data_IF_093038432932
#
_entry.id   IF_093038432932
#
_cell.length_a   1.000
_cell.length_b   1.000
_cell.length_c   1.000
_cell.angle_alpha   90.00
_cell.angle_beta   90.00
_cell.angle_gamma   90.00
#
_symmetry.space_group_name_H-M   'P 1'
#
loop_
_entity.id
_entity.type
_entity.pdbx_description
1 polymer ?
2 polymer ?
3 polymer ?
4 polymer ?
5 non-polymer ?
6 water ?
#
# COMPACT_ATOMS: atom_id res chain seq x y z
N UNK A 3 -18.29 2.98 31.81
CA UNK A 3 -17.94 2.78 30.40
C UNK A 3 -16.45 3.04 30.19
N UNK A 4 -15.74 3.30 31.28
CA UNK A 4 -14.32 3.64 31.21
C UNK A 4 -13.49 2.50 30.62
N UNK A 5 -13.60 1.31 31.21
CA UNK A 5 -12.89 0.13 30.69
C UNK A 5 -13.37 -0.26 29.30
N UNK A 6 -14.67 -0.14 29.04
CA UNK A 6 -15.21 -0.42 27.70
C UNK A 6 -14.59 0.48 26.64
N UNK A 7 -14.38 1.76 26.96
CA UNK A 7 -13.77 2.66 26.00
C UNK A 7 -12.31 2.28 25.75
N UNK A 8 -11.57 1.96 26.80
CA UNK A 8 -10.17 1.58 26.58
C UNK A 8 -10.10 0.29 25.75
N UNK A 9 -11.05 -0.63 25.95
CA UNK A 9 -11.05 -1.87 25.16
C UNK A 9 -11.29 -1.57 23.69
N UNK A 10 -12.22 -0.64 23.40
CA UNK A 10 -12.50 -0.28 22.01
C UNK A 10 -11.29 0.41 21.39
N UNK A 11 -10.62 1.25 22.20
CA UNK A 11 -9.42 1.96 21.75
C UNK A 11 -8.33 0.97 21.40
N UNK A 12 -8.18 -0.10 22.20
CA UNK A 12 -7.10 -1.05 21.93
C UNK A 12 -7.43 -1.93 20.74
N UNK A 13 -8.72 -2.22 20.49
CA UNK A 13 -9.08 -2.88 19.25
C UNK A 13 -8.69 -2.03 18.03
N UNK A 14 -9.05 -0.75 18.04
CA UNK A 14 -8.62 0.13 16.94
C UNK A 14 -7.10 0.14 16.80
N UNK A 15 -6.39 0.26 17.93
CA UNK A 15 -4.94 0.35 17.88
C UNK A 15 -4.32 -0.89 17.27
N UNK A 16 -4.85 -2.07 17.62
CA UNK A 16 -4.40 -3.27 16.94
C UNK A 16 -4.71 -3.24 15.46
N UNK A 17 -5.80 -2.54 15.08
CA UNK A 17 -6.15 -2.44 13.67
C UNK A 17 -5.27 -1.45 12.90
N UNK A 18 -4.55 -0.56 13.58
CA UNK A 18 -3.77 0.46 12.88
C UNK A 18 -2.70 -0.13 11.97
N UNK A 19 -2.03 -1.20 12.41
CA UNK A 19 -0.86 -1.68 11.70
C UNK A 19 0.44 -0.95 11.98
N UNK A 20 0.42 0.06 12.84
CA UNK A 20 1.61 0.81 13.21
C UNK A 20 1.79 0.81 14.74
N UNK A 21 1.28 -0.24 15.38
CA UNK A 21 1.50 -0.49 16.80
C UNK A 21 2.61 -1.53 16.93
N UNK A 22 3.67 -1.17 17.64
CA UNK A 22 4.87 -2.00 17.71
C UNK A 22 5.00 -2.75 19.03
N UNK A 23 3.94 -2.77 19.83
CA UNK A 23 3.93 -3.46 21.12
C UNK A 23 5.10 -3.18 22.05
N UNK A 24 5.73 -4.26 22.52
CA UNK A 24 6.81 -4.20 23.51
C UNK A 24 8.14 -3.67 22.98
N UNK A 25 8.13 -2.85 21.94
CA UNK A 25 9.37 -2.27 21.44
C UNK A 25 10.00 -1.40 22.52
N UNK A 26 11.30 -1.60 22.75
CA UNK A 26 12.00 -0.80 23.76
C UNK A 26 12.29 0.61 23.23
N UNK A 27 12.54 1.51 24.18
CA UNK A 27 12.96 2.89 23.86
C UNK A 27 14.14 2.89 22.91
N UNK A 28 15.15 2.06 23.19
CA UNK A 28 16.32 2.01 22.33
C UNK A 28 15.98 1.44 20.96
N UNK A 29 15.10 0.44 20.92
CA UNK A 29 14.70 -0.13 19.64
C UNK A 29 13.96 0.91 18.80
N UNK A 30 13.11 1.70 19.46
CA UNK A 30 12.36 2.73 18.75
C UNK A 30 13.29 3.80 18.20
N UNK A 31 14.24 4.26 19.01
CA UNK A 31 15.19 5.25 18.53
C UNK A 31 16.01 4.71 17.36
N UNK A 32 16.49 3.47 17.46
CA UNK A 32 17.22 2.83 16.37
C UNK A 32 16.39 2.72 15.09
N UNK A 33 15.10 2.43 15.21
CA UNK A 33 14.25 2.32 14.02
C UNK A 33 14.01 3.66 13.33
N UNK A 34 14.00 4.77 14.06
CA UNK A 34 13.65 6.07 13.52
C UNK A 34 14.84 6.96 13.22
N UNK A 35 16.04 6.57 13.67
CA UNK A 35 17.27 7.34 13.48
C UNK A 35 17.37 8.03 12.12
N UNK A 36 17.16 7.28 11.05
CA UNK A 36 17.32 7.81 9.70
C UNK A 36 15.99 8.07 9.00
N UNK A 37 14.87 7.91 9.71
CA UNK A 37 13.57 8.12 9.10
C UNK A 37 13.33 9.61 8.83
N UNK A 38 12.43 9.94 7.91
CA UNK A 38 12.08 11.34 7.68
C UNK A 38 11.34 11.97 8.86
N UNK A 39 11.48 13.28 8.97
CA UNK A 39 10.77 14.06 9.97
C UNK A 39 9.26 13.84 9.87
N UNK A 40 8.64 13.56 11.01
CA UNK A 40 7.23 13.27 11.08
C UNK A 40 6.89 11.80 11.16
N UNK A 41 7.85 10.93 10.84
CA UNK A 41 7.60 9.50 10.90
C UNK A 41 7.38 9.08 12.34
N UNK A 42 6.33 8.30 12.59
CA UNK A 42 5.94 7.98 13.95
C UNK A 42 5.46 6.53 14.05
N UNK A 43 5.47 6.04 15.29
CA UNK A 43 4.89 4.75 15.64
C UNK A 43 4.32 4.89 17.05
N UNK A 44 3.48 3.93 17.43
CA UNK A 44 3.02 3.81 18.80
C UNK A 44 3.53 2.50 19.38
N UNK A 45 3.92 2.51 20.65
CA UNK A 45 4.38 1.30 21.32
C UNK A 45 3.94 1.36 22.77
N UNK A 46 4.13 0.25 23.49
CA UNK A 46 3.91 0.26 24.93
C UNK A 46 4.90 1.19 25.60
N UNK A 47 4.46 1.83 26.68
CA UNK A 47 5.35 2.63 27.50
C UNK A 47 6.03 1.74 28.53
N UNK A 48 7.30 1.98 28.77
CA UNK A 48 8.00 1.27 29.83
C UNK A 48 7.81 1.90 31.21
N UNK A 49 7.07 3.01 31.32
CA UNK A 49 6.94 3.68 32.61
C UNK A 49 5.67 3.21 33.32
N UNK A 50 5.82 2.93 34.61
CA UNK A 50 4.72 2.39 35.41
C UNK A 50 3.44 3.21 35.32
N UNK A 51 3.57 4.55 35.35
CA UNK A 51 2.41 5.43 35.37
C UNK A 51 1.71 5.62 34.03
N UNK A 52 2.25 5.08 32.93
CA UNK A 52 1.72 5.36 31.61
C UNK A 52 1.55 4.07 30.83
N UNK A 53 0.52 4.04 29.98
CA UNK A 53 0.19 2.90 29.14
C UNK A 53 0.95 2.86 27.81
N UNK A 54 0.99 3.99 27.08
CA UNK A 54 1.49 3.97 25.72
C UNK A 54 2.42 5.16 25.46
N UNK A 55 3.24 5.03 24.42
CA UNK A 55 4.14 6.09 24.00
C UNK A 55 4.12 6.23 22.48
N UNK A 56 4.16 7.48 22.02
CA UNK A 56 4.37 7.82 20.61
C UNK A 56 5.87 8.03 20.42
N UNK A 57 6.46 7.31 19.49
CA UNK A 57 7.84 7.57 19.10
C UNK A 57 7.84 8.26 17.74
N UNK A 58 8.48 9.41 17.66
CA UNK A 58 8.38 10.24 16.46
C UNK A 58 9.74 10.87 16.15
N UNK A 59 10.07 10.91 14.86
CA UNK A 59 11.28 11.60 14.42
C UNK A 59 11.00 13.10 14.40
N UNK A 60 11.82 13.86 15.14
CA UNK A 60 11.88 15.31 15.05
C UNK A 60 13.16 15.70 14.33
N UNK A 61 13.27 16.98 14.00
CA UNK A 61 14.45 17.45 13.29
C UNK A 61 15.70 17.29 14.15
N UNK A 62 15.52 16.99 15.44
CA UNK A 62 16.62 16.82 16.38
C UNK A 62 16.81 15.37 16.79
N UNK A 63 16.16 14.43 16.09
CA UNK A 63 16.27 13.03 16.43
C UNK A 63 14.97 12.38 16.87
N UNK A 64 14.96 11.06 17.03
CA UNK A 64 13.76 10.39 17.55
C UNK A 64 13.50 10.84 18.99
N UNK A 65 12.23 11.05 19.31
CA UNK A 65 11.82 11.37 20.68
C UNK A 65 10.60 10.55 21.06
N UNK A 66 10.29 10.54 22.35
CA UNK A 66 9.20 9.76 22.91
C UNK A 66 8.24 10.71 23.62
N UNK A 67 6.95 10.56 23.36
CA UNK A 67 5.87 11.27 24.05
C UNK A 67 4.84 10.31 24.64
N UNK A 68 4.75 10.24 25.95
CA UNK A 68 3.79 9.33 26.60
C UNK A 68 2.37 9.84 26.42
N UNK A 69 1.39 8.92 26.46
CA UNK A 69 -0.02 9.27 26.38
C UNK A 69 -0.71 8.95 27.70
N UNK A 70 -1.39 9.95 28.27
CA UNK A 70 -2.19 9.78 29.46
C UNK A 70 -3.59 9.28 29.11
N UNK A 71 -4.15 8.50 30.03
CA UNK A 71 -5.54 8.04 29.96
C UNK A 71 -6.14 8.27 31.34
N UNK A 72 -6.99 9.29 31.46
CA UNK A 72 -7.60 9.62 32.74
C UNK A 72 -9.02 10.12 32.53
N UNK A 73 -9.92 9.70 33.43
CA UNK A 73 -11.33 10.07 33.39
C UNK A 73 -11.97 9.65 32.07
N UNK A 74 -11.48 8.55 31.51
CA UNK A 74 -12.00 8.03 30.27
C UNK A 74 -11.57 8.81 29.04
N UNK A 75 -10.54 9.65 29.16
CA UNK A 75 -10.09 10.49 28.05
C UNK A 75 -8.60 10.32 27.83
N UNK A 76 -8.20 10.27 26.55
CA UNK A 76 -6.80 10.18 26.17
C UNK A 76 -6.29 11.60 25.92
N UNK A 77 -5.06 11.86 26.36
CA UNK A 77 -4.42 13.12 25.98
C UNK A 77 -2.90 12.96 26.01
N UNK A 78 -2.23 13.86 25.30
CA UNK A 78 -0.77 13.82 25.31
C UNK A 78 -0.27 14.12 26.72
N UNK A 79 0.98 13.72 26.99
CA UNK A 79 1.61 13.91 28.30
C UNK A 79 1.49 15.36 28.76
N UNK A 80 0.72 15.58 29.82
CA UNK A 80 0.53 16.93 30.36
C UNK A 80 1.71 17.42 31.19
N UNK A 81 2.71 16.59 31.47
CA UNK A 81 3.93 17.10 32.09
C UNK A 81 4.78 17.82 31.05
N UNK A 82 4.73 17.38 29.80
CA UNK A 82 5.52 17.98 28.73
C UNK A 82 4.67 19.01 27.99
N UNK A 83 3.42 18.65 27.72
CA UNK A 83 2.51 19.52 27.00
C UNK A 83 1.54 20.14 27.97
N UNK A 84 1.04 21.34 27.67
CA UNK A 84 0.03 21.96 28.53
C UNK A 84 -1.08 22.55 27.67
N UNK A 87 -4.59 24.00 26.51
CA UNK A 87 -5.84 23.58 25.87
C UNK A 87 -5.69 22.18 25.27
N UNK A 88 -4.95 21.33 25.97
CA UNK A 88 -4.69 19.96 25.53
C UNK A 88 -5.98 19.23 25.25
N UNK A 89 -6.18 18.83 24.00
CA UNK A 89 -7.43 18.20 23.59
C UNK A 89 -7.48 16.75 24.08
N UNK A 90 -8.68 16.31 24.46
CA UNK A 90 -8.93 14.96 24.94
C UNK A 90 -9.73 14.17 23.92
N UNK A 91 -9.59 12.85 23.97
CA UNK A 91 -10.17 12.00 22.93
C UNK A 91 -10.62 10.68 23.55
N UNK A 92 -11.80 10.21 23.15
CA UNK A 92 -12.20 8.84 23.48
C UNK A 92 -11.30 7.80 22.81
N UNK A 93 -10.80 8.10 21.62
CA UNK A 93 -10.04 7.18 20.79
C UNK A 93 -8.60 7.67 20.63
N UNK A 94 -7.63 6.77 20.85
CA UNK A 94 -6.24 7.19 20.73
C UNK A 94 -5.83 7.26 19.26
N UNK A 95 -6.42 6.41 18.42
CA UNK A 95 -6.16 6.51 16.99
C UNK A 95 -6.74 7.83 16.49
N UNK A 96 -7.88 8.24 17.06
CA UNK A 96 -8.44 9.54 16.74
C UNK A 96 -7.48 10.66 17.11
N UNK A 97 -6.87 10.58 18.30
CA UNK A 97 -5.87 11.56 18.73
C UNK A 97 -4.79 11.72 17.67
N UNK A 98 -4.24 10.58 17.24
CA UNK A 98 -3.17 10.60 16.25
C UNK A 98 -3.67 11.24 14.97
N UNK A 99 -4.83 10.79 14.48
CA UNK A 99 -5.43 11.34 13.28
C UNK A 99 -5.61 12.85 13.38
N UNK A 100 -6.08 13.32 14.54
CA UNK A 100 -6.26 14.76 14.79
C UNK A 100 -4.97 15.53 14.53
N UNK A 101 -3.86 15.07 15.13
CA UNK A 101 -2.62 15.82 14.95
C UNK A 101 -2.08 15.69 13.52
N UNK A 102 -2.30 14.51 12.91
CA UNK A 102 -1.91 14.29 11.52
C UNK A 102 -2.61 15.29 10.61
N UNK A 103 -3.89 15.53 10.87
CA UNK A 103 -4.61 16.47 10.01
C UNK A 103 -4.14 17.88 10.32
N UNK A 104 -3.85 18.14 11.61
CA UNK A 104 -3.44 19.46 12.08
C UNK A 104 -2.14 19.91 11.43
N UNK A 105 -1.29 18.99 10.96
CA UNK A 105 -0.11 19.47 10.22
C UNK A 105 -0.28 19.35 8.71
N UNK A 106 -1.52 19.21 8.23
CA UNK A 106 -1.85 19.32 6.81
C UNK A 106 -2.38 20.72 6.51
N UNK A 107 -2.92 21.39 7.54
CA UNK A 107 -3.14 22.83 7.61
C UNK A 107 -1.83 23.52 7.96
N UNK A 108 -1.73 24.06 9.17
CA UNK A 108 -0.58 24.87 9.59
C UNK A 108 0.76 24.20 9.35
N UNK A 121 1.90 23.05 16.21
CA UNK A 121 1.61 21.95 17.12
C UNK A 121 2.20 20.64 16.58
N UNK A 122 1.93 19.54 17.30
CA UNK A 122 2.64 18.28 17.12
C UNK A 122 2.71 17.86 15.65
N UNK A 123 3.93 17.74 15.13
CA UNK A 123 4.18 17.41 13.73
C UNK A 123 4.29 15.90 13.50
N UNK A 124 3.17 15.29 13.12
CA UNK A 124 3.10 13.87 12.78
C UNK A 124 2.70 13.75 11.32
N UNK A 125 3.41 12.93 10.55
CA UNK A 125 3.08 12.79 9.13
C UNK A 125 2.77 11.36 8.71
N UNK A 126 3.79 10.51 8.56
CA UNK A 126 3.59 9.18 8.01
C UNK A 126 3.89 8.11 9.05
N UNK A 127 2.99 7.15 9.25
CA UNK A 127 3.25 6.04 10.18
C UNK A 127 4.29 5.06 9.65
N UNK A 128 4.96 4.39 10.60
CA UNK A 128 5.93 3.33 10.31
C UNK A 128 5.22 1.99 10.48
N UNK A 129 4.90 1.33 9.37
CA UNK A 129 4.15 0.08 9.44
C UNK A 129 5.03 -1.07 9.91
N UNK A 130 4.43 -1.95 10.72
CA UNK A 130 5.13 -3.15 11.17
C UNK A 130 5.26 -4.15 10.01
N UNK A 131 4.21 -4.24 9.20
CA UNK A 131 4.21 -5.03 7.98
C UNK A 131 3.24 -4.39 7.00
N UNK A 132 3.19 -4.95 5.79
CA UNK A 132 2.36 -4.36 4.75
C UNK A 132 0.89 -4.48 5.08
N UNK A 133 0.15 -3.37 5.09
CA UNK A 133 -1.30 -3.45 5.35
C UNK A 133 -2.00 -4.23 4.25
N UNK A 134 -3.18 -4.76 4.58
CA UNK A 134 -3.96 -5.43 3.57
C UNK A 134 -4.45 -4.41 2.54
N UNK A 135 -4.74 -4.89 1.33
CA UNK A 135 -5.25 -4.00 0.30
C UNK A 135 -6.62 -3.44 0.70
N UNK A 136 -7.45 -4.28 1.30
CA UNK A 136 -8.75 -3.84 1.78
C UNK A 136 -8.61 -2.63 2.71
N UNK A 137 -7.66 -2.72 3.65
CA UNK A 137 -7.45 -1.65 4.61
C UNK A 137 -6.93 -0.37 3.95
N UNK A 138 -5.98 -0.50 3.03
CA UNK A 138 -5.51 0.66 2.27
C UNK A 138 -6.64 1.34 1.49
N UNK A 139 -7.54 0.55 0.89
CA UNK A 139 -8.70 1.13 0.23
C UNK A 139 -9.59 1.87 1.22
N UNK A 140 -9.82 1.27 2.39
CA UNK A 140 -10.58 1.94 3.44
C UNK A 140 -9.96 3.28 3.82
N UNK A 141 -8.66 3.28 4.10
CA UNK A 141 -7.91 4.50 4.35
C UNK A 141 -8.10 5.55 3.24
N UNK A 142 -7.99 5.13 1.99
CA UNK A 142 -8.16 6.07 0.88
C UNK A 142 -9.55 6.68 0.86
N UNK A 143 -10.58 5.84 1.05
CA UNK A 143 -11.96 6.31 1.02
C UNK A 143 -12.24 7.28 2.18
N UNK A 144 -11.69 6.98 3.36
CA UNK A 144 -11.87 7.89 4.50
C UNK A 144 -11.32 9.28 4.22
N UNK A 145 -10.27 9.38 3.42
CA UNK A 145 -9.71 10.68 3.03
C UNK A 145 -10.66 11.50 2.15
N UNK A 146 -11.63 10.85 1.50
CA UNK A 146 -12.50 11.52 0.53
C UNK A 146 -13.86 11.93 1.08
N UNK A 147 -14.42 11.18 2.02
CA UNK A 147 -15.75 11.48 2.53
C UNK A 147 -15.92 10.81 3.89
N UNK A 148 -16.82 11.38 4.69
CA UNK A 148 -17.23 10.65 5.87
C UNK A 148 -18.59 10.00 5.67
N UNK A 149 -19.24 10.30 4.54
CA UNK A 149 -20.60 9.82 4.29
C UNK A 149 -20.52 8.41 3.66
N UNK A 150 -20.08 7.44 4.49
CA UNK A 150 -19.87 6.10 3.96
C UNK A 150 -21.18 5.50 3.44
N UNK A 151 -22.28 5.80 4.11
CA UNK A 151 -23.59 5.27 3.75
C UNK A 151 -24.05 5.70 2.37
N UNK A 152 -23.55 6.82 1.86
CA UNK A 152 -23.96 7.35 0.57
C UNK A 152 -23.21 6.80 -0.62
N UNK A 153 -22.24 5.92 -0.37
CA UNK A 153 -21.35 5.30 -1.34
C UNK A 153 -22.04 4.14 -2.03
N UNK A 154 -21.81 3.94 -3.33
CA UNK A 154 -22.40 2.80 -4.05
C UNK A 154 -21.68 1.49 -3.78
N UNK A 155 -21.87 0.97 -2.56
CA UNK A 155 -21.23 -0.25 -2.12
C UNK A 155 -22.23 -1.15 -1.42
N UNK A 156 -22.01 -2.47 -1.44
CA UNK A 156 -22.85 -3.38 -0.65
C UNK A 156 -22.74 -3.13 0.85
N UNK A 157 -23.80 -3.52 1.57
CA UNK A 157 -23.87 -3.34 3.02
C UNK A 157 -22.67 -3.94 3.76
N UNK A 158 -22.18 -5.09 3.31
CA UNK A 158 -21.05 -5.72 3.99
C UNK A 158 -19.81 -4.83 3.97
N UNK A 159 -19.58 -4.15 2.85
CA UNK A 159 -18.42 -3.29 2.75
C UNK A 159 -18.59 -1.96 3.47
N UNK A 160 -19.82 -1.42 3.50
CA UNK A 160 -20.07 -0.28 4.39
C UNK A 160 -19.81 -0.64 5.86
N UNK A 161 -20.28 -1.80 6.32
CA UNK A 161 -19.94 -2.21 7.69
C UNK A 161 -18.44 -2.27 7.90
N UNK A 162 -17.70 -2.80 6.91
CA UNK A 162 -16.25 -2.84 7.03
C UNK A 162 -15.66 -1.43 7.12
N UNK A 163 -16.15 -0.50 6.29
CA UNK A 163 -15.71 0.88 6.37
C UNK A 163 -16.04 1.49 7.73
N UNK A 164 -17.24 1.23 8.23
CA UNK A 164 -17.68 1.70 9.53
C UNK A 164 -16.75 1.24 10.65
N UNK A 165 -16.08 0.10 10.47
CA UNK A 165 -15.24 -0.41 11.55
C UNK A 165 -13.97 0.42 11.77
N UNK A 166 -13.51 1.19 10.79
CA UNK A 166 -12.30 1.99 10.95
C UNK A 166 -12.44 3.26 10.12
N UNK A 167 -12.83 4.36 10.79
CA UNK A 167 -13.19 5.60 10.13
C UNK A 167 -12.03 6.58 10.01
N UNK A 168 -10.82 6.21 10.43
CA UNK A 168 -9.72 7.16 10.46
C UNK A 168 -8.96 7.18 9.13
N UNK A 169 -8.23 8.28 8.93
CA UNK A 169 -7.50 8.53 7.70
C UNK A 169 -6.05 8.09 7.76
N UNK A 170 -5.59 7.60 8.91
CA UNK A 170 -4.25 7.05 9.04
C UNK A 170 -4.32 5.65 9.65
N UNK B 2 16.86 -2.79 -7.68
CA UNK B 2 15.94 -3.41 -8.62
C UNK B 2 15.03 -2.42 -9.32
N UNK B 3 14.64 -2.77 -10.54
CA UNK B 3 13.69 -2.01 -11.34
C UNK B 3 12.50 -2.91 -11.65
N UNK B 4 11.30 -2.36 -11.51
CA UNK B 4 10.05 -3.11 -11.65
C UNK B 4 9.30 -2.68 -12.90
N UNK B 5 8.96 -3.64 -13.75
CA UNK B 5 8.54 -3.34 -15.12
C UNK B 5 7.19 -3.96 -15.39
N UNK B 6 6.47 -3.30 -16.30
CA UNK B 6 5.30 -3.84 -17.00
C UNK B 6 5.64 -3.87 -18.48
N UNK B 7 5.69 -5.07 -19.05
CA UNK B 7 5.92 -5.23 -20.48
C UNK B 7 4.55 -5.40 -21.14
N UNK B 8 4.21 -4.51 -22.06
CA UNK B 8 2.83 -4.43 -22.55
C UNK B 8 2.78 -4.54 -24.07
N UNK B 9 1.93 -5.43 -24.57
CA UNK B 9 1.66 -5.57 -25.99
C UNK B 9 0.19 -5.93 -26.15
N UNK B 10 -0.54 -5.20 -27.00
CA UNK B 10 -1.96 -5.46 -27.22
C UNK B 10 -2.72 -5.51 -25.89
N UNK B 11 -3.28 -6.67 -25.55
CA UNK B 11 -3.99 -6.83 -24.29
C UNK B 11 -3.25 -7.74 -23.31
N UNK B 12 -1.93 -7.87 -23.48
CA UNK B 12 -1.07 -8.60 -22.57
C UNK B 12 -0.20 -7.63 -21.79
N UNK B 13 -0.06 -7.89 -20.48
CA UNK B 13 0.80 -7.13 -19.59
C UNK B 13 1.54 -8.10 -18.70
N UNK B 14 2.88 -8.05 -18.74
CA UNK B 14 3.73 -8.89 -17.90
C UNK B 14 4.31 -8.05 -16.78
N UNK B 15 4.05 -8.44 -15.53
CA UNK B 15 4.69 -7.85 -14.37
C UNK B 15 5.96 -8.63 -14.07
N UNK B 16 7.10 -7.95 -14.10
CA UNK B 16 8.37 -8.62 -13.78
C UNK B 16 9.35 -7.61 -13.21
N UNK B 17 10.41 -8.12 -12.61
CA UNK B 17 11.46 -7.24 -12.11
C UNK B 17 12.80 -7.64 -12.73
N UNK B 18 13.74 -6.70 -12.72
CA UNK B 18 15.08 -6.96 -13.24
C UNK B 18 16.03 -5.97 -12.60
N UNK B 19 17.32 -6.26 -12.68
CA UNK B 19 18.33 -5.32 -12.19
C UNK B 19 18.45 -4.13 -13.13
N UNK B 20 18.66 -2.95 -12.54
CA UNK B 20 19.00 -1.75 -13.31
C UNK B 20 20.18 -1.99 -14.24
N UNK B 21 21.11 -2.87 -13.86
CA UNK B 21 22.31 -3.16 -14.63
C UNK B 21 22.10 -4.15 -15.77
N UNK B 22 20.97 -4.85 -15.82
CA UNK B 22 20.71 -5.80 -16.88
C UNK B 22 20.41 -5.09 -18.21
N UNK B 23 20.57 -5.82 -19.30
CA UNK B 23 20.45 -5.27 -20.65
C UNK B 23 19.07 -5.57 -21.23
N UNK B 24 18.77 -4.86 -22.33
CA UNK B 24 17.55 -5.12 -23.10
C UNK B 24 17.47 -6.59 -23.53
N UNK B 25 18.59 -7.16 -23.96
CA UNK B 25 18.61 -8.55 -24.43
C UNK B 25 18.15 -9.51 -23.34
N UNK B 26 18.67 -9.37 -22.13
CA UNK B 26 18.26 -10.24 -21.03
C UNK B 26 16.76 -10.14 -20.77
N UNK B 27 16.18 -8.94 -20.95
CA UNK B 27 14.74 -8.79 -20.79
C UNK B 27 14.00 -9.49 -21.92
N UNK B 28 14.54 -9.44 -23.15
CA UNK B 28 13.96 -10.19 -24.24
C UNK B 28 14.01 -11.69 -23.95
N UNK B 29 15.06 -12.15 -23.28
CA UNK B 29 15.16 -13.56 -22.92
C UNK B 29 14.09 -13.95 -21.91
N UNK B 30 13.80 -13.03 -20.98
CA UNK B 30 12.68 -13.24 -20.04
C UNK B 30 11.36 -13.32 -20.80
N UNK B 31 11.15 -12.38 -21.72
CA UNK B 31 9.94 -12.39 -22.55
C UNK B 31 9.87 -13.69 -23.33
N UNK B 32 11.01 -14.18 -23.82
CA UNK B 32 11.02 -15.40 -24.61
C UNK B 32 10.60 -16.58 -23.74
N UNK B 33 11.01 -16.57 -22.47
CA UNK B 33 10.63 -17.62 -21.56
C UNK B 33 9.15 -17.62 -21.25
N UNK B 34 8.53 -16.44 -21.28
CA UNK B 34 7.11 -16.34 -20.93
C UNK B 34 6.19 -16.51 -22.14
N UNK B 35 6.45 -15.78 -23.23
CA UNK B 35 5.57 -15.67 -24.39
C UNK B 35 6.00 -16.50 -25.59
N UNK B 36 7.15 -17.18 -25.51
CA UNK B 36 7.53 -18.21 -26.50
C UNK B 36 7.84 -17.61 -27.87
N UNK B 37 8.52 -16.45 -27.88
CA UNK B 37 9.00 -15.82 -29.11
C UNK B 37 10.47 -15.45 -28.92
N UNK B 38 11.34 -15.76 -29.88
CA UNK B 38 12.78 -15.51 -29.71
C UNK B 38 13.12 -14.03 -29.63
N UNK B 39 14.26 -13.70 -29.02
CA UNK B 39 14.76 -12.30 -29.01
C UNK B 39 14.79 -11.59 -30.35
N UNK B 40 15.20 -12.25 -31.43
CA UNK B 40 15.31 -11.58 -32.72
C UNK B 40 13.97 -11.34 -33.39
N UNK B 41 12.88 -11.70 -32.73
CA UNK B 41 11.52 -11.45 -33.19
C UNK B 41 10.82 -10.48 -32.27
N UNK B 42 11.56 -9.80 -31.39
CA UNK B 42 11.01 -8.84 -30.46
C UNK B 42 11.65 -7.47 -30.65
N UNK B 43 10.84 -6.43 -30.50
CA UNK B 43 11.32 -5.07 -30.35
C UNK B 43 10.68 -4.50 -29.10
N UNK B 44 11.48 -3.89 -28.25
CA UNK B 44 10.99 -3.26 -27.03
C UNK B 44 11.17 -1.75 -27.13
N UNK B 45 10.26 -1.03 -26.51
CA UNK B 45 10.21 0.41 -26.68
C UNK B 45 10.00 1.07 -25.33
N UNK B 46 10.62 2.24 -25.14
CA UNK B 46 10.21 3.16 -24.08
C UNK B 46 9.58 4.37 -24.77
N UNK B 47 8.27 4.51 -24.63
CA UNK B 47 7.44 5.41 -25.44
C UNK B 47 7.67 5.02 -26.90
N UNK B 48 8.02 5.96 -27.78
CA UNK B 48 8.25 5.64 -29.18
C UNK B 48 9.69 5.23 -29.46
N UNK B 49 10.54 5.19 -28.44
CA UNK B 49 11.98 4.99 -28.65
C UNK B 49 12.33 3.51 -28.60
N UNK B 50 12.82 2.99 -29.73
CA UNK B 50 13.27 1.60 -29.79
C UNK B 50 14.54 1.43 -28.96
N UNK B 51 14.59 0.36 -28.17
CA UNK B 51 15.70 0.12 -27.26
C UNK B 51 16.68 -0.89 -27.87
N UNK B 52 17.96 -0.53 -27.85
CA UNK B 52 19.00 -1.36 -28.44
C UNK B 52 19.38 -2.50 -27.51
N UNK B 53 19.49 -3.71 -28.07
CA UNK B 53 19.75 -4.92 -27.29
C UNK B 53 20.90 -4.72 -26.31
N UNK B 54 21.94 -3.99 -26.74
CA UNK B 54 23.15 -3.87 -25.95
C UNK B 54 23.12 -2.84 -24.84
N UNK B 55 22.20 -1.89 -24.89
CA UNK B 55 22.15 -0.87 -23.85
C UNK B 55 21.67 -1.48 -22.53
N UNK B 56 22.20 -0.95 -21.42
CA UNK B 56 21.70 -1.33 -20.12
C UNK B 56 20.42 -0.57 -19.78
N UNK B 57 19.66 -1.10 -18.81
CA UNK B 57 18.43 -0.44 -18.40
C UNK B 57 18.68 0.96 -17.84
N UNK B 58 19.77 1.13 -17.09
CA UNK B 58 20.11 2.45 -16.57
C UNK B 58 20.27 3.49 -17.65
N UNK B 59 21.04 3.15 -18.69
CA UNK B 59 21.21 4.04 -19.83
C UNK B 59 19.90 4.27 -20.60
N UNK B 60 18.94 3.36 -20.49
CA UNK B 60 17.63 3.58 -21.11
C UNK B 60 16.66 4.43 -20.28
N UNK B 61 16.96 4.72 -19.02
CA UNK B 61 16.06 5.52 -18.19
C UNK B 61 15.12 4.79 -17.27
N UNK B 62 15.41 3.55 -16.89
CA UNK B 62 14.64 2.78 -15.91
C UNK B 62 15.34 2.77 -14.56
N UNK B 63 14.99 3.71 -13.69
CA UNK B 63 15.66 3.85 -12.41
C UNK B 63 14.80 3.33 -11.28
N UNK B 64 15.47 2.90 -10.20
CA UNK B 64 14.77 2.41 -9.02
C UNK B 64 13.84 3.46 -8.42
N UNK B 65 14.16 4.75 -8.60
CA UNK B 65 13.24 5.81 -8.18
C UNK B 65 12.02 5.90 -9.08
N UNK B 66 12.17 5.56 -10.37
CA UNK B 66 11.10 5.79 -11.33
C UNK B 66 10.26 4.55 -11.59
N UNK B 67 10.73 3.36 -11.17
CA UNK B 67 10.05 2.09 -11.48
C UNK B 67 10.00 1.22 -10.22
N UNK B 68 9.06 1.55 -9.34
CA UNK B 68 8.83 0.98 -8.02
C UNK B 68 7.79 -0.13 -8.09
N UNK B 69 7.79 -1.03 -7.09
CA UNK B 69 6.78 -2.11 -7.09
C UNK B 69 5.37 -1.57 -7.28
N UNK B 70 5.06 -0.45 -6.66
CA UNK B 70 3.72 0.13 -6.66
C UNK B 70 3.46 0.97 -7.91
N UNK B 71 4.49 1.26 -8.72
CA UNK B 71 4.33 2.10 -9.90
C UNK B 71 5.35 1.68 -10.96
N UNK B 72 5.19 0.47 -11.51
CA UNK B 72 6.15 -0.02 -12.50
C UNK B 72 6.15 0.80 -13.78
N UNK B 73 7.31 0.83 -14.45
CA UNK B 73 7.41 1.50 -15.73
C UNK B 73 6.94 0.58 -16.86
N UNK B 74 6.29 1.16 -17.86
CA UNK B 74 5.79 0.40 -19.01
C UNK B 74 6.85 0.27 -20.10
N UNK B 75 7.13 -0.96 -20.50
CA UNK B 75 7.93 -1.26 -21.68
C UNK B 75 7.02 -1.82 -22.75
N UNK B 76 7.05 -1.20 -23.94
CA UNK B 76 6.24 -1.70 -25.04
C UNK B 76 6.92 -2.83 -25.79
N UNK B 77 6.11 -3.70 -26.37
CA UNK B 77 6.60 -4.90 -27.06
C UNK B 77 5.88 -5.07 -28.39
N UNK B 78 6.66 -5.32 -29.43
CA UNK B 78 6.17 -5.61 -30.77
C UNK B 78 6.85 -6.87 -31.28
N UNK B 79 6.10 -7.72 -31.98
CA UNK B 79 6.71 -8.92 -32.52
C UNK B 79 6.99 -8.77 -34.01
N UNK B 80 7.92 -9.60 -34.50
CA UNK B 80 8.18 -9.78 -35.93
C UNK B 80 7.19 -10.76 -36.56
N UNK B 81 6.06 -10.26 -37.03
CA UNK B 81 5.10 -11.09 -37.76
C UNK B 81 5.64 -11.31 -39.17
N UNK B 82 6.02 -12.55 -39.47
CA UNK B 82 6.64 -12.98 -40.72
C UNK B 82 8.01 -12.35 -40.94
N UNK B 83 8.11 -11.42 -41.89
CA UNK B 83 9.38 -10.78 -42.20
C UNK B 83 9.62 -9.52 -41.37
N UNK B 84 8.70 -8.57 -41.47
CA UNK B 84 8.80 -7.28 -40.78
C UNK B 84 8.39 -7.39 -39.32
N UNK B 85 8.25 -6.23 -38.67
CA UNK B 85 7.67 -6.10 -37.34
C UNK B 85 6.28 -5.48 -37.40
N UNK B 86 5.37 -5.98 -36.56
CA UNK B 86 4.10 -5.29 -36.35
C UNK B 86 4.35 -3.90 -35.77
N UNK B 87 3.39 -3.00 -35.97
CA UNK B 87 3.44 -1.72 -35.28
C UNK B 87 3.24 -1.94 -33.79
N UNK B 88 4.01 -1.20 -32.98
CA UNK B 88 3.78 -1.16 -31.53
C UNK B 88 2.34 -0.77 -31.17
N UNK B 89 1.58 -1.73 -30.67
CA UNK B 89 0.20 -1.50 -30.29
C UNK B 89 -0.04 -1.94 -28.87
N UNK B 90 -0.52 -1.04 -28.02
CA UNK B 90 -0.93 -1.43 -26.67
C UNK B 90 -2.36 -0.95 -26.40
N UNK B 91 -3.25 -1.89 -26.03
CA UNK B 91 -4.64 -1.54 -25.78
C UNK B 91 -4.75 -0.92 -24.38
N UNK B 92 -5.34 0.27 -24.24
CA UNK B 92 -5.50 0.88 -22.92
C UNK B 92 -6.34 0.05 -21.96
N UNK B 93 -6.09 0.24 -20.67
CA UNK B 93 -6.94 -0.30 -19.62
C UNK B 93 -8.30 0.40 -19.61
N UNK B 94 -9.27 -0.23 -18.97
CA UNK B 94 -10.61 0.35 -18.87
C UNK B 94 -10.58 1.68 -18.12
N UNK B 95 -11.64 2.47 -18.32
CA UNK B 95 -11.80 3.78 -17.69
C UNK B 95 -12.59 3.66 -16.38
N UNK B 96 -12.13 4.32 -15.32
CA UNK B 96 -12.90 4.33 -14.08
C UNK B 96 -14.20 5.10 -14.24
N UNK B 97 -15.25 4.74 -13.50
CA UNK B 97 -16.50 5.51 -13.57
C UNK B 97 -16.31 6.87 -12.90
N UNK B 98 -17.31 7.75 -13.10
CA UNK B 98 -17.32 9.01 -12.37
C UNK B 98 -17.35 8.77 -10.87
N UNK B 99 -16.55 9.55 -10.14
CA UNK B 99 -16.60 9.55 -8.70
C UNK B 99 -18.01 9.89 -8.20
N UNK B 100 -18.48 9.23 -7.14
CA UNK B 100 -19.66 9.77 -6.44
C UNK B 100 -19.40 11.20 -6.02
N UNK B 101 -20.48 11.97 -5.85
CA UNK B 101 -20.34 13.35 -5.40
C UNK B 101 -19.65 13.45 -4.05
N UNK B 102 -20.04 12.61 -3.09
CA UNK B 102 -19.51 12.70 -1.74
C UNK B 102 -17.99 12.59 -1.72
N UNK B 103 -17.41 11.92 -2.71
CA UNK B 103 -15.96 11.83 -2.77
C UNK B 103 -15.32 13.07 -3.38
N UNK B 104 -16.14 14.04 -3.80
CA UNK B 104 -15.77 15.43 -4.13
C UNK B 104 -14.27 15.75 -4.19
N UNK C 1 5.75 -21.24 -12.38
CA UNK C 1 6.60 -20.07 -12.21
C UNK C 1 5.72 -18.82 -12.30
N UNK C 2 4.98 -18.70 -13.39
CA UNK C 2 4.07 -17.58 -13.63
C UNK C 2 2.63 -18.07 -13.75
N UNK C 3 1.67 -17.19 -13.42
CA UNK C 3 0.26 -17.42 -13.71
C UNK C 3 -0.31 -16.25 -14.50
N UNK C 4 -1.40 -16.54 -15.21
CA UNK C 4 -2.18 -15.56 -15.98
C UNK C 4 -3.52 -15.24 -15.35
N UNK C 5 -3.80 -13.95 -15.15
CA UNK C 5 -5.05 -13.46 -14.59
C UNK C 5 -5.73 -12.57 -15.63
N UNK C 6 -6.95 -12.93 -16.03
CA UNK C 6 -7.65 -12.28 -17.13
C UNK C 6 -8.79 -11.42 -16.57
N UNK C 7 -8.81 -10.15 -16.96
CA UNK C 7 -9.82 -9.20 -16.50
C UNK C 7 -11.12 -9.38 -17.27
N UNK C 8 -12.19 -8.75 -16.77
CA UNK C 8 -13.49 -8.80 -17.44
C UNK C 8 -13.42 -8.35 -18.89
N UNK C 9 -12.62 -7.33 -19.19
CA UNK C 9 -12.48 -6.82 -20.55
C UNK C 9 -11.44 -7.59 -21.36
N UNK C 10 -10.88 -8.66 -20.82
CA UNK C 10 -10.06 -9.56 -21.60
C UNK C 10 -8.58 -9.23 -21.62
N UNK C 11 -8.14 -8.30 -20.79
CA UNK C 11 -6.72 -8.05 -20.61
C UNK C 11 -6.09 -9.19 -19.83
N UNK C 12 -4.92 -9.64 -20.28
CA UNK C 12 -4.22 -10.76 -19.65
C UNK C 12 -3.00 -10.22 -18.92
N UNK C 13 -2.98 -10.43 -17.60
CA UNK C 13 -1.88 -10.00 -16.73
C UNK C 13 -1.11 -11.23 -16.28
N UNK C 14 0.18 -11.26 -16.59
CA UNK C 14 1.06 -12.38 -16.25
C UNK C 14 1.93 -11.99 -15.06
N UNK C 15 1.76 -12.68 -13.94
CA UNK C 15 2.45 -12.33 -12.71
C UNK C 15 3.07 -13.58 -12.09
N UNK C 16 4.13 -13.39 -11.31
CA UNK C 16 4.76 -14.51 -10.63
C UNK C 16 3.76 -15.22 -9.74
N UNK C 17 3.77 -16.55 -9.80
CA UNK C 17 2.84 -17.35 -9.01
C UNK C 17 2.96 -17.02 -7.53
N UNK C 18 4.20 -16.90 -7.03
CA UNK C 18 4.42 -16.49 -5.65
C UNK C 18 3.68 -15.20 -5.33
N UNK C 19 3.80 -14.20 -6.21
CA UNK C 19 3.12 -12.93 -5.98
C UNK C 19 1.60 -13.11 -5.98
N UNK C 20 1.08 -13.81 -6.98
CA UNK C 20 -0.36 -14.07 -7.09
C UNK C 20 -0.92 -14.77 -5.85
N UNK C 21 -0.15 -15.63 -5.19
CA UNK C 21 -0.65 -16.32 -4.01
C UNK C 21 -0.91 -15.40 -2.81
N UNK C 22 -0.57 -14.12 -2.91
CA UNK C 22 -1.03 -13.15 -1.91
C UNK C 22 -2.55 -13.18 -1.74
N UNK C 23 -3.28 -13.40 -2.83
CA UNK C 23 -4.73 -13.55 -2.75
C UNK C 23 -5.10 -14.96 -2.30
N UNK C 24 -5.79 -15.05 -1.17
CA UNK C 24 -6.30 -16.33 -0.70
C UNK C 24 -7.26 -17.00 -1.67
N UNK C 25 -8.07 -16.19 -2.37
CA UNK C 25 -8.95 -16.72 -3.42
C UNK C 25 -8.15 -17.43 -4.50
N UNK C 26 -7.15 -16.76 -5.06
CA UNK C 26 -6.30 -17.37 -6.08
C UNK C 26 -5.57 -18.60 -5.52
N UNK C 27 -4.98 -18.44 -4.34
CA UNK C 27 -4.33 -19.56 -3.64
C UNK C 27 -5.21 -20.81 -3.55
N UNK C 28 -6.49 -20.66 -3.19
CA UNK C 28 -7.36 -21.82 -3.11
C UNK C 28 -7.61 -22.47 -4.47
N UNK C 29 -7.82 -21.65 -5.50
CA UNK C 29 -8.09 -22.20 -6.82
C UNK C 29 -6.83 -22.19 -7.70
N UNK C 42 -2.97 -22.81 -16.16
CA UNK C 42 -2.56 -21.83 -15.16
C UNK C 42 -3.13 -20.45 -15.46
N UNK C 43 -4.42 -20.40 -15.77
CA UNK C 43 -5.14 -19.17 -16.02
C UNK C 43 -6.27 -19.03 -15.00
N UNK C 44 -6.60 -17.78 -14.65
CA UNK C 44 -7.80 -17.48 -13.86
C UNK C 44 -8.54 -16.33 -14.50
N UNK C 45 -9.83 -16.55 -14.79
CA UNK C 45 -10.76 -15.57 -15.35
C UNK C 45 -11.61 -14.99 -14.23
N UNK C 46 -11.60 -13.67 -14.07
CA UNK C 46 -12.43 -13.04 -13.05
C UNK C 46 -13.74 -12.42 -13.55
N UNK C 47 -13.89 -12.24 -14.87
CA UNK C 47 -15.08 -11.63 -15.48
C UNK C 47 -15.75 -10.44 -14.78
N UNK C 48 -15.54 -10.24 -13.48
CA UNK C 48 -16.19 -9.15 -12.76
C UNK C 48 -15.22 -8.07 -12.30
N UNK C 49 -13.96 -8.14 -12.73
CA UNK C 49 -12.90 -7.21 -12.34
C UNK C 49 -12.26 -6.57 -13.57
N UNK C 50 -12.41 -5.26 -13.79
CA UNK C 50 -11.86 -4.66 -15.01
C UNK C 50 -10.36 -4.44 -14.89
N UNK C 51 -9.74 -4.18 -16.04
CA UNK C 51 -8.28 -4.17 -16.13
C UNK C 51 -7.64 -3.02 -15.36
N UNK C 52 -8.29 -1.85 -15.28
CA UNK C 52 -7.73 -0.75 -14.51
C UNK C 52 -7.70 -1.07 -13.02
N UNK C 53 -8.44 -2.08 -12.59
CA UNK C 53 -8.43 -2.54 -11.20
C UNK C 53 -7.49 -3.73 -11.03
N UNK C 54 -7.60 -4.72 -11.92
CA UNK C 54 -6.77 -5.91 -11.80
C UNK C 54 -5.29 -5.55 -11.89
N UNK C 55 -4.94 -4.58 -12.73
CA UNK C 55 -3.54 -4.16 -12.84
C UNK C 55 -3.03 -3.62 -11.51
N UNK C 56 -3.82 -2.74 -10.88
CA UNK C 56 -3.45 -2.19 -9.59
C UNK C 56 -3.39 -3.28 -8.51
N UNK C 57 -4.30 -4.26 -8.59
CA UNK C 57 -4.21 -5.43 -7.71
C UNK C 57 -2.87 -6.12 -7.87
N UNK C 58 -2.42 -6.28 -9.12
CA UNK C 58 -1.14 -6.96 -9.36
C UNK C 58 0.01 -6.13 -8.81
N UNK C 59 -0.09 -4.81 -8.93
CA UNK C 59 0.92 -3.94 -8.33
C UNK C 59 0.91 -4.09 -6.81
N UNK C 60 -0.27 -4.28 -6.23
CA UNK C 60 -0.34 -4.55 -4.79
C UNK C 60 0.39 -5.83 -4.45
N UNK C 61 0.16 -6.88 -5.23
CA UNK C 61 0.89 -8.13 -5.01
C UNK C 61 2.39 -7.88 -4.96
N UNK C 62 2.91 -7.17 -5.97
CA UNK C 62 4.34 -6.84 -6.00
C UNK C 62 4.76 -6.08 -4.75
N UNK C 63 4.02 -5.01 -4.41
CA UNK C 63 4.31 -4.18 -3.24
C UNK C 63 4.31 -4.99 -1.94
N UNK C 64 3.32 -5.87 -1.78
CA UNK C 64 3.21 -6.66 -0.56
C UNK C 64 4.36 -7.65 -0.45
N UNK C 65 4.72 -8.30 -1.56
CA UNK C 65 5.81 -9.27 -1.51
C UNK C 65 7.15 -8.59 -1.22
N UNK C 66 7.41 -7.44 -1.86
CA UNK C 66 8.71 -6.78 -1.68
C UNK C 66 8.92 -6.21 -0.29
N UNK C 67 7.85 -5.81 0.40
CA UNK C 67 7.94 -5.22 1.73
C UNK C 67 7.29 -6.05 2.84
N UNK C 68 7.42 -7.38 2.78
CA UNK C 68 6.86 -8.21 3.85
C UNK C 68 7.96 -8.83 4.71
N UNK C 71 14.76 -4.55 6.36
CA UNK C 71 14.43 -3.18 5.99
C UNK C 71 12.92 -3.00 5.81
N UNK C 72 12.19 -3.05 6.93
CA UNK C 72 10.74 -2.87 6.90
C UNK C 72 10.32 -1.45 6.53
N UNK C 73 11.18 -0.60 5.96
CA UNK C 73 10.81 0.76 5.58
C UNK C 73 9.82 0.65 4.42
N UNK C 74 8.60 0.28 4.75
CA UNK C 74 7.53 0.05 3.78
C UNK C 74 7.07 1.40 3.23
N UNK C 75 7.14 1.61 1.92
CA UNK C 75 6.72 2.88 1.34
C UNK C 75 5.21 2.93 1.21
N UNK C 76 4.71 4.10 0.83
CA UNK C 76 3.28 4.26 0.64
C UNK C 76 2.84 3.55 -0.63
N UNK C 77 1.61 3.04 -0.60
CA UNK C 77 0.98 2.44 -1.78
C UNK C 77 -0.16 3.34 -2.22
N UNK C 78 0.03 4.12 -3.28
CA UNK C 78 -0.96 5.13 -3.64
C UNK C 78 -2.13 4.54 -4.41
N UNK C 79 -3.33 5.01 -4.07
CA UNK C 79 -4.54 4.59 -4.76
C UNK C 79 -5.28 5.84 -5.20
N UNK C 80 -5.56 5.94 -6.49
CA UNK C 80 -6.37 7.02 -7.02
C UNK C 80 -7.80 6.97 -6.50
N UNK C 81 -8.35 8.10 -6.04
CA UNK C 81 -9.76 8.10 -5.59
C UNK C 81 -10.73 7.52 -6.61
N UNK C 82 -10.42 7.62 -7.91
CA UNK C 82 -11.36 7.24 -8.95
C UNK C 82 -11.57 5.73 -9.04
N UNK C 83 -10.63 4.92 -8.55
CA UNK C 83 -10.75 3.46 -8.55
C UNK C 83 -10.94 2.88 -7.15
N UNK C 84 -10.90 3.70 -6.11
CA UNK C 84 -10.79 3.17 -4.75
C UNK C 84 -11.96 2.27 -4.38
N UNK C 85 -13.18 2.67 -4.69
CA UNK C 85 -14.33 1.84 -4.33
C UNK C 85 -14.28 0.48 -5.02
N UNK C 86 -14.01 0.48 -6.32
CA UNK C 86 -13.88 -0.78 -7.03
C UNK C 86 -12.71 -1.59 -6.49
N UNK C 87 -11.60 -0.92 -6.17
CA UNK C 87 -10.46 -1.66 -5.65
C UNK C 87 -10.83 -2.35 -4.35
N UNK C 88 -11.59 -1.64 -3.50
CA UNK C 88 -12.00 -2.25 -2.23
C UNK C 88 -12.79 -3.52 -2.50
N UNK C 89 -13.74 -3.44 -3.43
CA UNK C 89 -14.55 -4.61 -3.72
C UNK C 89 -13.67 -5.75 -4.21
N UNK C 90 -12.75 -5.44 -5.12
CA UNK C 90 -11.82 -6.47 -5.61
C UNK C 90 -10.99 -7.04 -4.48
N UNK C 91 -10.44 -6.17 -3.63
CA UNK C 91 -9.67 -6.67 -2.49
C UNK C 91 -10.51 -7.58 -1.61
N UNK C 92 -11.77 -7.19 -1.37
CA UNK C 92 -12.62 -8.05 -0.55
C UNK C 92 -12.87 -9.37 -1.24
N UNK C 93 -13.14 -9.32 -2.55
CA UNK C 93 -13.32 -10.56 -3.27
C UNK C 93 -12.06 -11.42 -3.22
N UNK C 94 -10.88 -10.80 -3.32
CA UNK C 94 -9.66 -11.61 -3.36
C UNK C 94 -9.12 -12.01 -2.00
N UNK C 95 -9.66 -11.45 -0.90
CA UNK C 95 -9.18 -11.75 0.44
C UNK C 95 -7.70 -11.40 0.56
N UNK C 96 -7.36 -10.17 0.17
CA UNK C 96 -5.98 -9.70 0.33
C UNK C 96 -5.91 -8.24 0.80
N UNK D 2 -5.02 -6.52 23.20
CA UNK D 2 -3.84 -6.35 24.04
C UNK D 2 -4.21 -6.47 25.52
N UNK D 3 -4.49 -7.71 25.95
CA UNK D 3 -4.94 -7.93 27.33
C UNK D 3 -3.91 -7.48 28.35
N UNK D 4 -2.63 -7.50 27.98
CA UNK D 4 -1.60 -6.98 28.89
C UNK D 4 -1.87 -5.53 29.25
N UNK D 5 -2.26 -4.71 28.28
CA UNK D 5 -2.53 -3.30 28.55
C UNK D 5 -3.82 -3.13 29.34
N UNK D 6 -4.83 -3.97 29.08
CA UNK D 6 -6.04 -3.94 29.89
C UNK D 6 -5.73 -4.18 31.35
N UNK D 7 -4.88 -5.17 31.65
CA UNK D 7 -4.57 -5.49 33.02
C UNK D 7 -3.65 -4.46 33.67
N UNK D 8 -2.76 -3.84 32.88
CA UNK D 8 -1.93 -2.77 33.43
C UNK D 8 -2.79 -1.59 33.89
N UNK D 9 -3.76 -1.19 33.06
CA UNK D 9 -4.67 -0.12 33.45
C UNK D 9 -5.53 -0.54 34.64
N UNK D 10 -6.01 -1.79 34.63
CA UNK D 10 -6.80 -2.27 35.77
C UNK D 10 -5.99 -2.25 37.06
N UNK D 11 -4.67 -2.47 36.96
CA UNK D 11 -3.83 -2.41 38.15
C UNK D 11 -3.61 -0.98 38.61
N UNK D 12 -3.16 -0.11 37.70
CA UNK D 12 -2.95 1.29 38.05
C UNK D 12 -4.25 2.08 37.90
X LIG E 1 8.88 5.13 27.50
X LIG E 1 10.18 5.61 27.93
X LIG E 1 8.31 6.08 26.54
X LIG E 1 7.99 5.02 28.66
X LIG E 1 9.01 3.82 26.87
#
# INVERSE_FOLDING_TARGET
ARQQAARLAKALRELGQTGWYWGSMTVNEAKEKLKEAPEGTFLIRDSSHSDYLLTISVKTSAGPTNLRIEYQDGKFRLDSIICVKSALAAFDSVVHLIDYYVQMCKDKRTGPEAPRNGTVHLYLTKPLYTSAPSLQHLCRLTINKCTGAIWGLPLPTRLKDYLEEYKFQV
MDVFLMIRRHKTTIFTDAKESSTVFELKRIVEGILKRPPDEQRLYKDDQLLDDGKTLGECGFTSQTARPQAPATVGLAFRADDTFEALCIEPFSSPPELPDVMKPQDSGSSANEQAVQ
MYVKLISSDGHEFIVKREHALTSGTIKAMLSGPGQFAENETNEVNFREIPSHVLSKVCMYFTYKVRYTNSSTEIPEFPIAPEIALELLMAANFLDC
ALQHLMDKWMAM
SO4 S O1 O2 O3 O4
#
